data_IF_737790412791
#
_entry.id   IF_737790412791
#
_cell.length_a   1.000
_cell.length_b   1.000
_cell.length_c   1.000
_cell.angle_alpha   90.00
_cell.angle_beta   90.00
_cell.angle_gamma   90.00
#
_symmetry.space_group_name_H-M   'P 1'
#
loop_
_entity.id
_entity.type
_entity.pdbx_description
1 polymer ?
#
# COMPACT_ATOMS: atom_id res chain seq x y z
N UNK A 1 4.44 -29.41 -1.44
CA UNK A 1 3.42 -28.27 -0.43
C UNK A 1 3.26 -27.67 -0.63
N UNK A 2 1.88 -27.08 -1.49
CA UNK A 2 1.70 -25.54 -1.88
C UNK A 2 1.70 -25.06 -0.13
N UNK A 3 2.22 -24.20 -0.16
CA UNK A 3 2.22 -23.29 0.43
C UNK A 3 1.01 -22.50 0.60
N UNK A 4 -0.49 -22.89 1.42
CA UNK A 4 -2.02 -21.77 1.20
C UNK A 4 -1.66 -20.53 1.03
N UNK A 5 -1.70 -19.76 0.33
CA UNK A 5 -0.96 -18.03 0.80
C UNK A 5 -2.47 -17.74 1.04
N UNK A 6 -2.90 -17.00 2.64
CA UNK A 6 -4.00 -16.45 2.43
C UNK A 6 -3.80 -14.68 1.30
N UNK A 7 -4.99 -14.70 0.66
CA UNK A 7 -5.46 -14.02 -0.06
C UNK A 7 -5.61 -12.80 0.25
N UNK A 8 -4.92 -11.51 0.59
CA UNK A 8 -5.35 -10.29 0.45
C UNK A 8 -5.70 -9.54 -0.64
N UNK A 9 -7.26 -8.56 -0.55
CA UNK A 9 -7.83 -7.85 -1.73
C UNK A 9 -8.75 -6.92 -1.07
N UNK A 10 -9.03 -6.04 -2.36
CA UNK A 10 -9.71 -4.81 -1.45
C UNK A 10 -11.30 -5.38 -2.01
N UNK A 11 -12.26 -5.16 -0.97
CA UNK A 11 -13.61 -5.46 -1.07
C UNK A 11 -14.26 -5.15 -1.73
N UNK A 12 -13.96 -3.48 -2.04
CA UNK A 12 -14.96 -2.26 -2.46
C UNK A 12 -13.50 -1.60 -3.19
N UNK A 13 -13.62 -0.69 -4.71
CA UNK A 13 -12.98 -0.32 -5.16
C UNK A 13 -11.73 0.31 -4.78
N UNK A 14 -11.69 1.11 -3.10
CA UNK A 14 -10.54 1.26 -2.48
C UNK A 14 -10.66 1.07 -0.96
N UNK A 15 -9.88 0.93 -0.44
CA UNK A 15 -9.84 0.77 0.78
C UNK A 15 -8.68 1.47 1.54
N UNK A 16 -8.87 2.33 2.84
CA UNK A 16 -7.82 3.14 3.60
C UNK A 16 -7.82 2.75 5.21
N UNK A 17 -6.31 2.06 5.34
CA UNK A 17 -6.30 1.92 7.03
C UNK A 17 -5.20 3.41 7.59
N UNK A 18 -5.81 4.02 8.70
CA UNK A 18 -4.68 5.04 9.28
C UNK A 18 -4.74 4.21 10.98
N UNK A 19 -3.55 4.73 11.20
CA UNK A 19 -2.68 4.64 12.78
C UNK A 19 -2.67 3.01 12.92
N UNK A 20 -2.25 2.45 12.12
CA UNK A 20 -2.58 0.51 11.90
C UNK A 20 -1.12 0.39 13.04
N UNK A 21 -1.55 -0.04 13.90
CA UNK A 21 -0.76 -0.41 14.89
C UNK A 21 0.01 -2.04 15.32
N UNK A 22 0.92 -1.93 15.91
CA UNK A 22 1.37 -3.58 16.01
C UNK A 22 0.18 -4.43 16.39
N UNK A 23 -0.31 -4.10 17.25
CA UNK A 23 -1.60 -5.12 17.33
C UNK A 23 -2.68 -5.70 16.44
N UNK A 24 -2.95 -4.84 15.68
CA UNK A 24 -3.52 -4.96 14.25
C UNK A 24 -2.76 -5.75 13.25
N UNK A 25 -1.38 -5.62 13.17
CA UNK A 25 -0.39 -6.40 12.25
C UNK A 25 0.00 -7.80 13.28
N UNK A 26 -0.07 -8.08 14.20
CA UNK A 26 0.91 -9.35 14.77
C UNK A 26 -0.02 -10.37 14.12
N UNK A 27 -1.44 -10.37 13.77
CA UNK A 27 -2.30 -11.61 13.36
C UNK A 27 -1.49 -12.04 12.12
N UNK A 28 -1.09 -11.01 11.43
CA UNK A 28 -0.34 -12.10 10.44
C UNK A 28 1.10 -12.54 10.41
N UNK A 29 1.86 -11.88 11.44
CA UNK A 29 3.42 -13.02 11.49
C UNK A 29 3.13 -13.84 10.98
N UNK A 30 4.62 -14.64 10.59
CA UNK A 30 4.66 -15.46 10.24
C UNK A 30 3.56 -15.94 8.99
N UNK A 31 2.70 -15.92 8.22
CA UNK A 31 1.43 -15.67 7.20
C UNK A 31 1.82 -15.72 6.24
N UNK A 32 2.26 -16.22 5.44
CA UNK A 32 2.56 -16.02 3.86
C UNK A 32 0.83 -15.51 2.85
N UNK A 33 1.35 -14.13 2.58
CA UNK A 33 -0.04 -14.05 2.02
C UNK A 33 0.15 -13.24 0.78
N UNK A 34 -0.59 -13.36 -0.21
CA UNK A 34 -0.72 -12.92 -1.73
C UNK A 34 -1.73 -12.06 -1.71
N UNK A 35 -1.06 -10.90 -2.22
CA UNK A 35 -1.85 -9.82 -2.09
C UNK A 35 -2.20 -9.76 -4.33
N UNK A 36 -3.83 -9.46 -4.24
CA UNK A 36 -4.77 -9.35 -5.01
C UNK A 36 -4.58 -7.76 -5.48
N UNK A 37 -4.53 -7.21 -4.42
CA UNK A 37 -4.62 -5.16 -4.91
C UNK A 37 -3.26 -4.73 -4.95
N UNK A 38 -3.30 -3.35 -5.40
CA UNK A 38 -2.82 -2.65 -5.41
C UNK A 38 -2.75 -2.06 -3.74
N UNK A 39 -1.45 -2.36 -2.82
CA UNK A 39 -1.17 -1.45 -2.10
C UNK A 39 -0.56 -0.34 -1.63
N UNK A 40 -0.49 0.76 -1.56
CA UNK A 40 0.57 1.41 -1.24
C UNK A 40 0.83 1.84 0.57
N UNK A 41 2.17 1.51 1.54
CA UNK A 41 1.73 1.92 3.02
C UNK A 41 2.81 2.73 2.82
N UNK A 42 2.52 3.53 4.13
CA UNK A 42 3.46 4.91 4.74
C UNK A 42 3.89 4.04 5.95
N UNK A 43 5.15 3.95 6.27
CA UNK A 43 5.59 3.62 7.98
C UNK A 43 5.77 4.80 8.56
N UNK A 44 5.44 5.14 9.71
CA UNK A 44 4.82 6.87 9.74
C UNK A 44 5.59 6.35 11.48
N UNK A 45 5.88 5.32 11.89
CA UNK A 45 6.97 4.39 12.88
C UNK A 45 7.16 3.59 13.21
N UNK A 46 8.47 3.44 13.82
CA UNK A 46 9.12 1.64 14.34
C UNK A 46 9.83 1.12 12.65
N UNK A 47 9.26 -0.27 12.66
CA UNK A 47 10.18 -1.19 12.08
C UNK A 47 9.07 -2.51 11.37
N UNK A 48 9.22 -2.90 10.56
CA UNK A 48 8.56 -4.27 9.84
C UNK A 48 10.00 -4.62 8.96
N UNK A 49 10.30 -6.07 9.73
CA UNK A 49 11.12 -7.57 9.06
C UNK A 49 9.98 -7.94 8.07
N UNK A 50 10.41 -8.39 6.73
CA UNK A 50 9.52 -9.40 6.01
C UNK A 50 10.17 -9.18 4.85
N UNK A 51 9.33 -10.82 4.32
CA UNK A 51 9.82 -11.35 3.21
C UNK A 51 8.86 -10.55 1.81
N UNK A 52 9.28 -10.15 1.03
CA UNK A 52 8.55 -9.39 -0.15
C UNK A 52 9.04 -10.07 -1.41
N UNK A 53 8.27 -10.84 -2.26
CA UNK A 53 8.67 -11.22 -3.44
C UNK A 53 9.90 -12.09 -3.20
N UNK A 54 10.27 -12.97 -2.32
CA UNK A 54 11.79 -13.12 -2.13
C UNK A 54 12.78 -12.59 -1.33
N UNK A 55 12.52 -11.55 -1.10
CA UNK A 55 13.57 -10.58 -1.13
C UNK A 55 13.51 -10.22 0.70
N UNK A 56 14.38 -10.38 1.80
CA UNK A 56 13.96 -10.41 3.25
C UNK A 56 14.52 -8.70 2.84
N UNK A 57 13.26 -7.87 3.50
CA UNK A 57 13.49 -6.64 3.41
C UNK A 57 12.96 -5.86 4.77
N UNK A 58 13.60 -4.60 5.12
CA UNK A 58 12.94 -3.99 6.86
C UNK A 58 12.58 -2.98 6.25
N UNK A 59 11.52 -2.36 6.47
CA UNK A 59 10.55 -1.41 6.08
C UNK A 59 10.78 -0.23 7.54
N UNK A 60 11.34 0.95 7.66
CA UNK A 60 10.84 1.66 8.80
C UNK A 60 10.72 2.93 8.31
N UNK A 61 10.43 3.94 9.11
CA UNK A 61 10.28 5.46 9.35
C UNK A 61 10.46 6.28 7.81
N UNK A 62 9.59 6.98 7.36
CA UNK A 62 9.55 7.26 6.07
C UNK A 62 9.40 6.77 5.22
N UNK A 63 9.52 5.44 5.20
CA UNK A 63 9.53 4.26 3.94
C UNK A 63 8.13 4.04 3.38
N UNK A 64 7.96 4.16 1.91
CA UNK A 64 6.84 3.80 1.23
C UNK A 64 7.06 2.18 0.88
N UNK A 65 6.11 1.60 0.91
CA UNK A 65 6.28 0.32 0.68
C UNK A 65 4.89 0.36 -0.54
N UNK A 66 5.50 -0.20 -2.07
CA UNK A 66 4.23 -0.62 -3.10
C UNK A 66 4.34 -1.89 -2.91
N UNK A 67 2.93 -2.21 -3.21
CA UNK A 67 2.95 -3.69 -3.33
C UNK A 67 1.82 -3.88 -4.76
N UNK A 68 2.16 -4.03 -5.86
CA UNK A 68 1.60 -4.64 -7.16
C UNK A 68 0.92 -5.51 -6.65
N UNK A 69 -0.35 -6.19 -7.79
CA UNK A 69 -1.26 -7.34 -7.67
C UNK A 69 -0.42 -8.53 -8.14
N UNK A 70 -1.06 -9.72 -7.12
CA UNK A 70 0.44 -10.92 -6.83
C UNK A 70 1.40 -10.80 -6.49
N UNK A 71 2.31 -9.91 -6.20
CA UNK A 71 2.54 -9.84 -4.63
C UNK A 71 2.91 -10.66 -3.89
N UNK A 72 4.05 -11.39 -3.03
CA UNK A 72 4.14 -12.34 -1.79
C UNK A 72 4.32 -11.57 -0.57
N UNK A 73 3.60 -11.51 0.15
CA UNK A 73 4.47 -10.98 1.50
C UNK A 73 4.42 -11.63 2.63
N UNK A 74 5.56 -11.95 3.86
CA UNK A 74 5.03 -12.27 5.12
C UNK A 74 6.18 -11.79 5.84
N UNK A 75 5.45 -11.41 6.74
CA UNK A 75 6.30 -10.45 7.72
C UNK A 75 6.72 -11.33 8.84
N UNK A 76 7.68 -11.08 9.31
CA UNK A 76 8.27 -11.79 10.15
C UNK A 76 8.47 -11.37 11.84
N UNK A 77 8.85 -10.18 11.91
CA UNK A 77 8.94 -9.43 12.89
C UNK A 77 8.04 -7.59 12.92
N UNK A 78 7.99 -7.09 14.15
CA UNK A 78 7.19 -6.34 14.17
C UNK A 78 7.57 -5.47 14.86
N UNK A 79 8.17 -4.27 15.55
CA UNK A 79 8.60 -3.52 16.15
C UNK A 79 7.15 -2.59 16.99
N UNK A 80 7.15 -2.79 18.39
CA UNK A 80 6.01 -2.19 19.30
C UNK A 80 5.48 -0.84 18.90
N UNK A 81 6.46 -0.29 18.60
CA UNK A 81 6.09 0.96 18.12
C UNK A 81 5.88 1.07 16.57
N UNK A 82 5.36 0.26 16.07
CA UNK A 82 4.89 0.45 14.21
C UNK A 82 4.04 0.84 14.27
N UNK A 83 3.54 2.42 13.75
CA UNK A 83 2.45 2.86 13.05
C UNK A 83 2.66 3.17 11.62
N UNK A 84 1.72 2.42 10.92
CA UNK A 84 1.28 2.33 9.71
C UNK A 84 0.00 3.31 8.75
N UNK A 85 0.24 3.53 7.78
CA UNK A 85 -0.86 4.04 7.02
C UNK A 85 -0.71 3.17 5.34
N UNK A 86 -2.07 2.75 4.90
CA UNK A 86 -1.90 2.41 4.02
C UNK A 86 -3.46 2.74 2.87
N UNK A 87 -3.28 2.58 2.01
CA UNK A 87 -4.11 2.72 1.35
C UNK A 87 -4.31 1.23 -0.20
N UNK A 88 -5.39 0.27 -0.05
CA UNK A 88 -5.60 -0.75 -1.11
C UNK A 88 -6.29 -0.42 -2.20
N UNK A 89 -5.90 -0.91 -3.31
CA UNK A 89 -6.82 -0.07 -4.42
C UNK A 89 -7.52 -1.64 -5.14
N UNK A 90 -8.42 -2.45 -5.20
CA UNK A 90 -8.99 -3.47 -6.02
C UNK A 90 -8.38 -3.32 -7.57
N UNK A 91 -7.82 -4.81 -7.93
CA UNK A 91 -7.93 -5.02 -9.38
C UNK A 91 -8.87 -4.42 -10.24
N UNK A 92 -9.69 -3.66 -10.38
CA UNK A 92 -10.61 -3.81 -11.63
C UNK A 92 -10.60 -2.47 -11.09
N UNK A 93 -10.35 -1.33 -9.58
CA UNK A 93 -10.34 -0.27 -10.15
C UNK A 93 -9.06 0.36 -11.17
N UNK A 94 -7.71 -0.16 -10.57
CA UNK A 94 -6.72 -0.42 -11.04
C UNK A 94 -6.57 -0.64 -12.74
N UNK A 95 -7.40 -1.39 -13.28
CA UNK A 95 -7.49 -1.21 -14.70
C UNK A 95 -8.59 -0.37 -14.86
N UNK A 96 -9.72 0.01 -14.44
CA UNK A 96 -10.47 0.96 -14.81
C UNK A 96 -10.11 2.48 -15.06
N UNK A 97 -8.65 2.65 -14.10
CA UNK A 97 -8.41 3.85 -14.31
C UNK A 97 -6.92 3.59 -15.06
N UNK A 98 -6.56 3.00 -15.66
CA UNK A 98 -5.43 2.55 -17.12
C UNK A 98 -3.67 2.67 -16.06
N UNK A 99 -4.26 2.22 -14.53
CA UNK A 99 -2.56 2.62 -13.79
C UNK A 99 -1.59 1.22 -14.24
N UNK A 100 -1.83 0.31 -14.69
CA UNK A 100 -1.26 -1.03 -15.22
C UNK A 100 -0.32 -0.12 -16.71
N UNK A 101 -1.34 0.22 -17.56
CA UNK A 101 -0.98 0.67 -18.44
C UNK A 101 -0.30 2.37 -18.32
N UNK A 102 -0.64 2.70 -17.47
CA UNK A 102 0.50 4.20 -17.38
C UNK A 102 1.77 4.44 -16.88
N UNK A 103 2.08 2.96 -15.76
CA UNK A 103 3.13 2.80 -15.00
C UNK A 103 3.85 1.92 -15.44
N UNK A 104 3.93 1.38 -16.54
CA UNK A 104 4.32 -0.37 -17.63
C UNK A 104 5.92 0.20 -17.11
N UNK A 105 6.53 0.72 -17.12
CA UNK A 105 8.02 1.43 -17.55
C UNK A 105 8.38 1.07 -15.78
N UNK A 106 7.67 1.56 -14.67
CA UNK A 106 7.85 1.37 -13.57
C UNK A 106 7.93 -0.05 -12.63
N UNK A 107 6.76 -0.51 -13.68
CA UNK A 107 6.61 -2.05 -12.49
C UNK A 107 7.56 -2.89 -12.45
N UNK A 108 8.68 -3.09 -13.24
CA UNK A 108 9.75 -4.01 -13.24
C UNK A 108 10.43 -3.38 -11.67
N UNK A 109 10.72 -1.72 -11.56
CA UNK A 109 10.95 -1.16 -10.42
C UNK A 109 10.68 -1.41 -9.27
N UNK A 110 9.04 -1.05 -9.29
CA UNK A 110 8.90 -1.25 -8.21
C UNK A 110 8.46 -2.94 -7.41
N UNK A 111 8.51 -3.66 -8.62
CA UNK A 111 8.49 -5.30 -7.81
C UNK A 111 10.27 -5.35 -7.75
N UNK A 112 11.48 -4.74 -8.12
CA UNK A 112 12.05 -4.92 -7.69
C UNK A 112 12.67 -4.26 -6.48
N UNK A 113 11.80 -3.01 -6.41
CA UNK A 113 12.38 -2.54 -4.81
C UNK A 113 11.03 -1.84 -4.50
N UNK A 114 10.25 -2.87 -4.09
CA UNK A 114 9.17 -2.32 -3.03
C UNK A 114 8.78 -1.13 -2.22
N UNK A 115 9.97 -1.17 -1.09
CA UNK A 115 10.57 -0.19 -0.50
C UNK A 115 11.60 1.46 -0.99
N UNK A 116 10.84 2.73 -0.52
CA UNK A 116 11.42 3.52 -0.71
C UNK A 116 11.59 4.09 0.26
N UNK A 117 12.58 4.74 0.85
CA UNK A 117 12.76 5.76 1.47
C UNK A 117 12.53 7.40 0.98
N UNK A 118 11.25 8.36 1.56
CA UNK A 118 11.23 9.58 0.91
C UNK A 118 11.38 10.75 2.34
N UNK A 119 11.50 11.77 1.98
CA UNK A 119 11.66 12.68 2.44
C UNK A 119 10.80 13.50 3.35
N UNK A 120 10.54 13.95 4.60
CA UNK A 120 9.60 13.93 5.35
C UNK A 120 8.48 15.42 4.73
N UNK A 121 8.85 15.98 4.04
CA UNK A 121 8.00 17.03 3.43
C UNK A 121 7.04 15.98 2.43
N UNK A 122 7.56 15.26 1.32
CA UNK A 122 7.30 14.00 0.65
C UNK A 122 6.20 12.99 1.54
N UNK A 123 6.33 12.88 2.74
CA UNK A 123 5.63 11.77 3.39
C UNK A 123 4.23 13.18 4.06
N UNK A 124 4.94 13.70 4.33
CA UNK A 124 3.76 14.42 4.27
C UNK A 124 2.45 14.59 3.71
N UNK A 125 2.99 15.08 2.45
CA UNK A 125 1.77 15.23 1.49
C UNK A 125 1.05 14.18 1.12
N UNK A 126 1.97 12.89 0.94
CA UNK A 126 0.94 11.10 0.96
C UNK A 126 0.00 11.00 2.33
N UNK A 127 0.40 12.24 3.39
CA UNK A 127 -0.59 11.77 4.54
C UNK A 127 -1.28 12.07 4.35
N UNK A 128 -1.47 13.48 3.45
CA UNK A 128 -3.11 14.42 2.93
C UNK A 128 -3.26 13.63 2.11
N UNK A 129 -3.39 13.40 1.45
CA UNK A 129 -3.91 12.21 0.31
C UNK A 129 -4.42 10.58 1.09
N UNK A 130 -3.86 10.29 1.87
CA UNK A 130 -4.58 9.21 2.79
C UNK A 130 -5.52 9.63 3.53
N UNK A 131 -5.17 10.90 4.32
CA UNK A 131 -6.53 11.08 5.25
C UNK A 131 -7.77 11.91 4.13
N UNK A 132 -7.66 12.35 2.88
CA UNK A 132 -8.80 12.78 1.62
C UNK A 132 -9.33 11.32 1.45
N UNK A 133 -8.68 10.54 1.37
CA UNK A 133 -9.39 9.13 0.70
C UNK A 133 -9.86 8.48 2.37
N UNK A 134 -9.60 8.86 3.41
CA UNK A 134 -10.09 8.30 4.52
C UNK A 134 -11.75 8.69 4.62
N UNK A 135 -11.34 10.64 4.61
CA UNK A 135 -12.99 10.99 4.85
C UNK A 135 -13.73 10.92 3.68
N UNK A 136 -13.35 10.17 2.23
CA UNK A 136 -14.48 9.52 1.52
C UNK A 136 -14.79 8.46 1.50
N UNK A 137 -13.77 7.08 2.75
CA UNK A 137 -14.94 6.12 2.97
C UNK A 137 -15.66 6.21 3.88
N UNK A 138 -15.28 7.06 4.82
CA UNK A 138 -15.92 7.05 5.99
C UNK A 138 -17.42 7.73 5.97
N UNK A 139 -17.25 9.27 4.86
CA UNK A 139 -18.75 9.77 4.23
C UNK A 139 -18.88 9.76 2.66
N UNK A 140 -19.16 8.05 2.54
CA UNK A 140 -19.64 8.19 1.16
C UNK A 140 -20.62 8.85 0.18
N UNK A 141 -21.93 9.51 0.56
CA UNK A 141 -22.82 10.36 0.40
C UNK A 141 -22.34 11.69 0.16
N UNK A 142 -21.33 11.75 0.88
CA UNK A 142 -20.68 13.61 0.29
C UNK A 142 -19.85 13.45 -1.06
N UNK A 143 -19.57 11.95 -1.32
CA UNK A 143 -18.56 12.21 -2.01
C UNK A 143 -18.92 10.95 -3.14
N UNK A 144 -19.56 10.56 -3.00
CA UNK A 144 -19.78 8.89 -4.27
C UNK A 144 -19.73 9.45 -5.58
N UNK A 145 -17.96 9.88 -5.71
CA UNK A 145 -18.05 10.19 -7.23
C UNK A 145 -16.32 9.55 -7.96
N UNK A 146 -17.18 8.24 -8.28
CA UNK A 146 -15.67 7.27 -8.88
C UNK A 146 -14.68 8.25 -9.49
N UNK A 147 -14.71 9.30 -10.37
CA UNK A 147 -13.93 10.57 -11.34
C UNK A 147 -13.14 10.73 -10.20
N UNK A 148 -13.49 10.78 -8.66
CA UNK A 148 -12.53 11.89 -7.97
C UNK A 148 -11.76 11.28 -7.53
N UNK A 149 -12.29 9.58 -6.95
CA UNK A 149 -11.16 8.77 -6.34
C UNK A 149 -10.37 8.26 -7.46
N UNK A 150 -10.61 8.17 -8.58
CA UNK A 150 -9.42 8.12 -9.88
C UNK A 150 -8.68 9.44 -10.16
N UNK A 151 -9.10 10.40 -9.91
CA UNK A 151 -8.18 11.86 -10.04
C UNK A 151 -6.94 11.66 -8.54
N UNK A 152 -7.79 11.31 -7.48
CA UNK A 152 -7.07 11.56 -6.12
C UNK A 152 -6.18 10.24 -6.76
N UNK A 153 -6.15 8.76 -6.82
CA UNK A 153 -5.32 7.68 -6.99
C UNK A 153 -4.10 8.18 -8.10
N UNK A 154 -4.54 8.80 -9.12
CA UNK A 154 -3.77 8.89 -10.30
C UNK A 154 -2.56 9.77 -9.75
N UNK A 155 -3.31 11.03 -8.81
CA UNK A 155 -1.94 11.55 -8.71
C UNK A 155 -1.11 11.54 -7.47
N UNK A 156 -1.54 10.22 -6.54
CA UNK A 156 -0.66 9.39 -5.59
C UNK A 156 0.22 8.52 -6.24
N UNK A 157 -0.77 7.93 -7.81
CA UNK A 157 0.45 6.68 -8.06
C UNK A 157 1.67 7.81 -9.21
N UNK A 158 1.40 9.42 -9.53
CA UNK A 158 2.10 9.66 -10.24
C UNK A 158 3.48 10.17 -9.26
N UNK A 159 2.93 11.06 -8.44
CA UNK A 159 3.76 10.88 -7.06
C UNK A 159 4.47 9.77 -6.96
N UNK A 160 4.08 8.47 -6.43
CA UNK A 160 5.09 7.84 -6.30
C UNK A 160 6.07 7.47 -7.81
N UNK A 161 5.86 7.40 -8.82
CA UNK A 161 6.28 7.42 -10.53
C UNK A 161 7.90 8.10 -10.14
N UNK A 162 7.35 9.33 -9.59
CA UNK A 162 8.61 10.69 -9.64
C UNK A 162 9.83 9.83 -8.86
N UNK A 163 9.33 9.09 -8.00
CA UNK A 163 9.83 8.58 -7.09
C UNK A 163 11.15 7.34 -7.55
N UNK A 164 10.52 6.89 -8.19
CA UNK A 164 11.45 5.61 -8.94
C UNK A 164 12.33 6.09 -10.12
#
# INVERSE_FOLDING_TARGET
MDKQFLCLDSPTDFMVGKYISADELKEFINIPCKIKAGVFILCMEGQIRSTINMSELTTSKLNVVTLLPNSRIQIHEISPDILIYFIAFSFDFMCYTNFIKSTMGYLLMIYRYPIIKISQNRANLITNFYELLYQYAVYPDILNNKEMIKAIFMMCSQGIAEIY
#
